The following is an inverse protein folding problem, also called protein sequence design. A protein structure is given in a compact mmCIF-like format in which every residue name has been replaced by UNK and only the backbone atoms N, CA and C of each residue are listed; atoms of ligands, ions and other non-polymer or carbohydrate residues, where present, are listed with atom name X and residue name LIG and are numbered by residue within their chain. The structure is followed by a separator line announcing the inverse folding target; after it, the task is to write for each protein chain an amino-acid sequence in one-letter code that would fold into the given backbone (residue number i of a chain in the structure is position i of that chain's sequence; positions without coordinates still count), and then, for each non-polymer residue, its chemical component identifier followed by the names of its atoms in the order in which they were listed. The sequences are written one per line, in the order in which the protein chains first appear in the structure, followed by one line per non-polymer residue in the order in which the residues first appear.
data_IF_936863020534
#
_entry.id   IF_936863020534
#
_cell.length_a   1.000
_cell.length_b   1.000
_cell.length_c   1.000
_cell.angle_alpha   90.00
_cell.angle_beta   90.00
_cell.angle_gamma   90.00
#
_symmetry.space_group_name_H-M   'P 1'
#
loop_
_entity.id
_entity.type
_entity.pdbx_description
1 polymer ?
#
# COMPACT_ATOMS: atom_id res chain seq x y z
N UNK A 1 0.24 -35.24 -23.51
CA UNK A 1 0.03 -34.35 -24.64
C UNK A 1 1.54 -33.15 -24.55
N UNK A 2 2.66 -33.67 -26.11
CA UNK A 2 3.37 -33.18 -25.98
C UNK A 2 3.44 -31.74 -26.16
N UNK A 3 3.89 -30.62 -25.61
CA UNK A 3 3.67 -29.02 -25.73
C UNK A 3 4.14 -28.68 -26.95
N UNK A 4 5.31 -29.33 -27.18
CA UNK A 4 5.71 -29.06 -28.46
C UNK A 4 5.90 -28.55 -29.76
N UNK A 5 4.26 -29.41 -29.94
CA UNK A 5 3.63 -29.11 -31.12
C UNK A 5 2.76 -28.25 -31.29
N UNK A 6 2.73 -27.28 -30.74
CA UNK A 6 1.43 -26.03 -30.66
C UNK A 6 2.12 -25.47 -31.04
N UNK A 7 1.49 -24.27 -32.25
CA UNK A 7 2.65 -23.07 -32.81
C UNK A 7 2.77 -21.72 -31.70
N UNK A 8 3.84 -21.45 -32.04
CA UNK A 8 4.44 -20.54 -31.19
C UNK A 8 3.43 -19.13 -30.29
N UNK A 9 2.37 -18.83 -31.21
CA UNK A 9 1.42 -18.25 -31.60
C UNK A 9 0.57 -18.37 -30.25
N UNK A 10 0.24 -19.99 -30.78
CA UNK A 10 -0.93 -20.62 -29.14
C UNK A 10 -0.44 -20.37 -28.05
N UNK A 11 1.02 -20.51 -27.78
CA UNK A 11 1.76 -20.74 -26.88
C UNK A 11 1.89 -19.15 -26.26
N UNK A 12 2.06 -18.14 -26.87
CA UNK A 12 2.13 -16.98 -26.55
C UNK A 12 0.98 -16.92 -26.06
N UNK A 13 -0.58 -16.47 -26.47
CA UNK A 13 -1.87 -16.35 -26.36
C UNK A 13 -2.05 -17.47 -24.51
N UNK A 14 -1.99 -18.87 -24.81
CA UNK A 14 -2.22 -19.04 -23.28
C UNK A 14 -1.11 -18.54 -22.09
N UNK A 15 -0.12 -18.31 -22.73
CA UNK A 15 1.10 -17.62 -21.68
C UNK A 15 0.68 -15.89 -21.09
N UNK A 16 -0.47 -15.05 -21.93
CA UNK A 16 -0.83 -13.94 -21.80
C UNK A 16 -1.67 -14.27 -20.85
N UNK A 17 -2.18 -15.24 -20.69
CA UNK A 17 -3.70 -15.32 -20.29
C UNK A 17 -3.17 -16.03 -18.26
N UNK A 18 -1.84 -15.98 -18.43
CA UNK A 18 -1.04 -16.93 -16.79
C UNK A 18 -0.47 -15.38 -16.41
N UNK A 19 -0.44 -15.63 -14.95
CA UNK A 19 0.86 -14.61 -14.30
C UNK A 19 2.09 -14.29 -14.95
N UNK A 20 2.49 -13.19 -14.58
CA UNK A 20 3.82 -12.81 -14.83
C UNK A 20 5.16 -13.81 -14.40
N UNK A 21 5.21 -14.18 -13.01
CA UNK A 21 5.78 -14.99 -12.40
C UNK A 21 5.37 -17.06 -13.11
N UNK A 22 4.48 -16.85 -13.37
CA UNK A 22 4.22 -18.23 -13.92
C UNK A 22 5.07 -18.31 -15.53
N UNK A 23 4.43 -17.37 -16.23
CA UNK A 23 5.45 -16.75 -17.92
C UNK A 23 6.80 -17.51 -17.39
N UNK A 24 7.50 -16.83 -16.44
CA UNK A 24 8.81 -16.97 -16.21
C UNK A 24 9.17 -18.09 -15.57
N UNK A 25 8.37 -18.94 -14.82
CA UNK A 25 8.43 -20.43 -14.56
C UNK A 25 8.53 -21.50 -15.94
N UNK A 26 7.24 -20.75 -16.45
CA UNK A 26 7.58 -21.99 -17.60
C UNK A 26 8.52 -21.75 -18.74
N UNK A 27 9.23 -20.70 -18.84
CA UNK A 27 9.89 -20.11 -19.78
C UNK A 27 11.02 -21.26 -19.69
N UNK A 28 11.61 -21.89 -18.66
CA UNK A 28 12.69 -22.93 -18.27
C UNK A 28 12.82 -24.15 -18.83
N UNK A 29 11.11 -24.28 -19.39
CA UNK A 29 10.57 -25.47 -19.41
C UNK A 29 11.74 -26.66 -21.20
N UNK A 30 11.65 -25.55 -21.79
CA UNK A 30 12.40 -25.49 -23.17
C UNK A 30 12.70 -24.57 -23.96
N UNK A 31 13.54 -24.29 -25.16
CA UNK A 31 14.35 -23.03 -25.69
C UNK A 31 13.41 -22.82 -26.86
N UNK A 32 12.36 -23.06 -27.17
CA UNK A 32 10.81 -22.77 -27.86
C UNK A 32 10.06 -22.09 -27.11
N UNK A 33 9.49 -22.67 -25.74
CA UNK A 33 8.91 -22.12 -25.03
C UNK A 33 9.54 -20.70 -24.16
N UNK A 34 10.97 -20.42 -24.29
CA UNK A 34 11.06 -19.40 -23.40
C UNK A 34 11.00 -18.33 -24.07
N UNK A 35 11.09 -18.72 -26.07
CA UNK A 35 11.13 -17.91 -27.43
C UNK A 35 9.86 -17.25 -26.49
N UNK A 36 8.90 -18.11 -26.53
CA UNK A 36 7.58 -17.30 -26.54
C UNK A 36 6.71 -16.33 -25.23
N UNK A 37 7.88 -16.73 -24.42
CA UNK A 37 7.46 -17.03 -22.99
C UNK A 37 8.08 -15.33 -22.78
N UNK A 38 8.77 -14.70 -23.58
CA UNK A 38 9.82 -13.27 -22.96
C UNK A 38 9.32 -12.77 -24.64
N UNK A 39 8.27 -12.72 -25.37
CA UNK A 39 7.88 -12.20 -26.52
C UNK A 39 7.13 -11.09 -26.02
N UNK A 40 7.37 -9.88 -26.68
CA UNK A 40 6.27 -8.78 -26.21
C UNK A 40 5.10 -8.61 -26.29
N UNK A 41 4.18 -9.44 -27.23
CA UNK A 41 2.89 -10.06 -27.28
C UNK A 41 2.49 -10.81 -25.65
N UNK A 42 3.45 -11.14 -25.26
CA UNK A 42 3.10 -12.10 -23.89
C UNK A 42 3.10 -10.70 -23.23
N UNK A 43 3.98 -9.98 -22.73
CA UNK A 43 4.47 -8.78 -21.56
C UNK A 43 3.43 -7.75 -21.87
N UNK A 44 2.81 -7.39 -23.08
CA UNK A 44 1.94 -6.54 -23.09
C UNK A 44 0.89 -6.58 -22.26
N UNK A 45 0.22 -8.04 -22.00
CA UNK A 45 -0.82 -8.50 -21.70
C UNK A 45 -1.09 -8.41 -19.73
N UNK A 46 0.71 -8.25 -19.43
CA UNK A 46 0.85 -8.27 -18.11
C UNK A 46 1.10 -7.08 -17.47
N UNK A 47 1.33 -5.99 -18.47
CA UNK A 47 1.64 -4.61 -18.50
C UNK A 47 -0.16 -3.59 -18.19
N UNK A 48 -0.46 -2.98 -17.02
CA UNK A 48 -1.71 -2.38 -16.98
C UNK A 48 -2.03 -1.88 -18.30
N UNK A 49 -3.04 -2.38 -18.86
CA UNK A 49 -3.81 -1.36 -20.04
C UNK A 49 -3.62 0.17 -20.67
N UNK A 50 -3.01 0.77 -19.74
CA UNK A 50 -2.72 2.37 -19.49
C UNK A 50 -1.05 2.58 -19.15
N UNK A 51 -0.49 1.88 -19.31
CA UNK A 51 0.65 1.67 -19.19
C UNK A 51 1.51 3.11 -19.29
N UNK A 52 1.02 3.57 -21.16
CA UNK A 52 1.30 4.56 -21.81
C UNK A 52 1.44 5.87 -20.92
N UNK A 53 0.11 5.80 -20.50
CA UNK A 53 -0.34 7.21 -19.83
C UNK A 53 0.25 7.54 -18.49
N UNK A 54 0.93 6.55 -17.77
CA UNK A 54 1.82 6.32 -16.87
C UNK A 54 3.09 6.42 -16.40
N UNK A 55 3.66 6.02 -18.11
CA UNK A 55 5.06 7.09 -18.40
C UNK A 55 4.82 8.38 -18.97
N UNK A 56 4.19 8.60 -19.33
CA UNK A 56 3.89 10.48 -19.32
C UNK A 56 4.31 11.19 -17.96
N UNK A 57 3.68 9.99 -16.74
CA UNK A 57 3.36 10.57 -15.61
C UNK A 57 4.91 10.68 -14.91
N UNK A 58 5.47 10.22 -15.12
CA UNK A 58 6.95 9.81 -14.88
C UNK A 58 7.51 10.94 -14.69
N UNK A 59 8.33 11.22 -13.04
CA UNK A 59 9.08 12.01 -13.35
C UNK A 59 10.55 12.40 -14.11
N UNK A 60 10.90 10.88 -14.35
CA UNK A 60 12.01 10.41 -15.28
C UNK A 60 11.64 9.55 -16.22
N UNK A 61 11.69 9.81 -17.17
CA UNK A 61 11.96 8.63 -17.89
C UNK A 61 12.32 7.38 -18.33
N UNK A 62 11.64 6.34 -18.13
CA UNK A 62 12.65 5.06 -18.26
C UNK A 62 12.55 4.14 -19.79
N UNK A 63 14.40 4.04 -20.18
CA UNK A 63 14.48 3.40 -21.25
C UNK A 63 14.81 1.96 -20.75
N UNK A 64 13.61 1.13 -21.60
CA UNK A 64 13.27 -0.10 -21.78
C UNK A 64 13.67 -0.52 -23.34
N UNK A 65 14.31 -1.64 -23.59
CA UNK A 65 14.37 -2.34 -24.83
C UNK A 65 13.50 -3.41 -25.12
N UNK A 66 12.37 -3.83 -24.30
CA UNK A 66 11.56 -5.08 -24.44
C UNK A 66 10.20 -4.42 -23.63
N UNK A 67 9.18 -5.15 -23.60
CA UNK A 67 8.08 -4.81 -23.11
C UNK A 67 8.12 -6.04 -21.27
N UNK A 68 8.73 -6.86 -21.46
CA UNK A 68 9.82 -7.83 -20.27
C UNK A 68 10.45 -6.56 -19.85
N UNK A 69 11.45 -6.25 -20.16
CA UNK A 69 12.36 -5.09 -19.12
C UNK A 69 12.06 -3.51 -18.67
N UNK A 70 10.19 -3.45 -19.32
CA UNK A 70 9.43 -2.18 -18.66
C UNK A 70 8.74 -2.78 -17.64
N UNK A 71 8.50 -3.75 -17.38
CA UNK A 71 7.63 -4.97 -16.46
C UNK A 71 8.44 -4.77 -15.26
N UNK A 72 9.26 -5.28 -15.36
CA UNK A 72 10.69 -5.85 -13.87
C UNK A 72 11.16 -3.88 -13.34
N UNK A 73 10.97 -3.29 -14.78
CA UNK A 73 11.34 -1.63 -14.25
C UNK A 73 10.16 -0.80 -13.39
N UNK A 74 9.16 -0.74 -13.70
CA UNK A 74 7.70 -1.24 -13.30
C UNK A 74 7.59 -1.48 -12.35
N UNK A 75 8.19 -2.03 -11.85
CA UNK A 75 8.36 -3.38 -10.24
C UNK A 75 8.67 -2.38 -9.14
N UNK A 76 9.53 -1.48 -9.52
CA UNK A 76 10.47 -0.52 -8.91
C UNK A 76 9.33 0.67 -8.96
N UNK A 77 9.47 1.24 -7.00
CA UNK A 77 8.76 2.65 -7.19
C UNK A 77 9.57 3.36 -8.07
N UNK A 78 8.44 4.14 -8.37
CA UNK A 78 8.96 5.80 -9.51
C UNK A 78 7.73 7.14 -9.23
N UNK A 79 8.71 7.86 -8.73
CA UNK A 79 7.66 9.05 -8.41
C UNK A 79 7.04 9.53 -10.34
N UNK A 80 5.63 9.86 -9.76
CA UNK A 80 4.77 10.86 -11.16
C UNK A 80 4.39 11.46 -10.04
N UNK A 81 3.46 12.52 -11.44
CA UNK A 81 2.54 14.01 -11.04
C UNK A 81 3.43 14.76 -10.15
N UNK A 82 4.68 14.93 -10.69
CA UNK A 82 5.64 15.87 -9.99
C UNK A 82 6.30 15.32 -8.62
N UNK A 83 6.33 14.24 -8.65
CA UNK A 83 6.52 13.44 -7.31
C UNK A 83 6.07 13.74 -6.27
N UNK A 84 4.61 13.80 -6.39
CA UNK A 84 3.76 13.52 -5.34
C UNK A 84 3.11 12.22 -4.50
N UNK A 85 3.48 11.23 -5.76
CA UNK A 85 2.74 9.79 -5.33
C UNK A 85 4.02 9.78 -6.27
N UNK A 86 4.51 7.96 -5.46
CA UNK A 86 5.12 6.68 -6.23
C UNK A 86 4.26 5.90 -7.32
N UNK A 87 4.21 4.80 -7.99
CA UNK A 87 3.59 4.09 -8.38
C UNK A 87 5.22 2.63 -8.95
N UNK A 88 4.17 1.50 -8.78
CA UNK A 88 4.89 0.52 -9.16
C UNK A 88 3.88 -1.00 -9.32
N UNK A 89 4.76 -1.82 -10.15
CA UNK A 89 3.63 -3.07 -9.92
C UNK A 89 3.92 -4.07 -9.18
N UNK A 90 3.26 -4.84 -8.44
CA UNK A 90 2.68 -5.89 -7.95
C UNK A 90 3.57 -6.52 -8.63
N UNK A 91 4.65 -7.51 -8.33
CA UNK A 91 5.86 -8.20 -9.21
C UNK A 91 5.19 -9.60 -9.70
N UNK A 92 4.39 -10.20 -8.90
CA UNK A 92 3.72 -11.42 -9.01
C UNK A 92 2.63 -11.76 -10.14
N UNK A 93 1.58 -10.58 -9.46
CA UNK A 93 -0.31 -10.02 -10.58
C UNK A 93 -0.07 -9.37 -11.22
N UNK A 94 0.91 -8.00 -11.55
CA UNK A 94 1.20 -6.92 -12.34
C UNK A 94 -0.11 -6.09 -11.85
N UNK A 95 -0.49 -5.41 -10.78
CA UNK A 95 -1.29 -4.82 -10.34
C UNK A 95 -0.71 -4.16 -9.60
N UNK A 96 -1.13 -2.57 -10.00
CA UNK A 96 -1.16 -1.49 -9.93
C UNK A 96 -0.73 -1.14 -7.93
N UNK A 97 0.42 -0.66 -7.56
CA UNK A 97 0.15 -0.09 -6.67
C UNK A 97 0.83 1.75 -6.22
N UNK A 98 0.11 2.08 -5.43
CA UNK A 98 0.54 3.72 -5.42
C UNK A 98 0.85 4.46 -4.01
N UNK A 99 1.30 5.10 -3.67
CA UNK A 99 1.53 6.05 -2.35
C UNK A 99 1.36 7.15 -2.84
N UNK A 100 0.78 7.91 -2.17
CA UNK A 100 0.78 9.11 -1.98
C UNK A 100 1.27 9.71 -0.65
N UNK A 101 2.40 11.02 -1.15
CA UNK A 101 2.98 11.35 -0.45
C UNK A 101 2.23 12.54 0.70
N UNK A 102 2.82 12.68 1.45
CA UNK A 102 2.41 13.72 3.03
C UNK A 102 2.02 14.85 2.23
N UNK A 103 2.40 15.23 0.85
CA UNK A 103 2.15 16.59 0.33
C UNK A 103 0.73 16.57 -0.69
N UNK A 104 0.10 15.09 -1.00
CA UNK A 104 -0.50 15.17 -1.39
C UNK A 104 -2.06 14.50 -0.59
N UNK A 105 -1.69 14.37 0.90
CA UNK A 105 -2.49 14.70 1.79
C UNK A 105 -2.95 15.58 2.06
N UNK A 106 -4.52 15.52 3.02
CA UNK A 106 -5.26 16.44 3.42
C UNK A 106 -4.96 16.13 5.11
N UNK A 107 -3.96 17.43 5.83
CA UNK A 107 -3.45 17.17 7.07
C UNK A 107 -4.02 18.37 7.92
N UNK A 108 -4.88 18.00 8.97
CA UNK A 108 -5.35 19.11 9.63
C UNK A 108 -4.12 20.07 10.24
N UNK A 109 -4.42 21.46 9.59
CA UNK A 109 -3.30 22.34 9.97
C UNK A 109 -1.84 22.16 9.79
N UNK A 110 -1.79 21.41 8.44
CA UNK A 110 -0.67 21.61 7.98
C UNK A 110 0.25 22.37 7.53
N UNK A 111 -0.69 23.42 7.52
CA UNK A 111 0.17 24.95 6.87
C UNK A 111 0.90 25.55 8.17
N UNK A 112 0.43 25.45 9.30
CA UNK A 112 0.41 25.95 10.48
C UNK A 112 2.14 24.89 11.39
N UNK A 113 3.15 26.23 11.31
CA UNK A 113 4.70 25.84 11.54
C UNK A 113 4.40 25.37 13.35
N UNK A 114 3.65 25.51 13.84
CA UNK A 114 3.64 25.37 15.26
C UNK A 114 3.69 24.24 15.67
N UNK A 115 2.30 23.47 14.77
CA UNK A 115 1.83 22.54 14.94
C UNK A 115 2.62 21.14 13.76
N UNK A 116 3.38 21.31 12.67
CA UNK A 116 3.76 20.85 11.71
C UNK A 116 4.99 21.43 11.08
N UNK A 117 6.18 20.68 10.63
CA UNK A 117 7.55 20.70 10.08
C UNK A 117 7.60 20.25 9.19
N UNK A 118 7.51 20.56 8.00
CA UNK A 118 7.99 20.22 6.78
C UNK A 118 9.34 20.01 6.47
N UNK A 119 9.61 18.81 5.83
CA UNK A 119 11.33 18.77 6.07
C UNK A 119 11.86 17.58 5.25
N UNK A 120 13.30 18.09 4.54
CA UNK A 120 13.66 16.64 3.79
C UNK A 120 13.76 15.55 4.84
N UNK A 121 13.47 14.15 4.56
CA UNK A 121 13.98 12.96 5.50
C UNK A 121 14.57 11.66 4.59
N UNK A 122 15.97 11.76 5.00
CA UNK A 122 17.05 10.82 4.54
C UNK A 122 16.65 9.53 3.84
N UNK A 123 15.34 9.33 4.50
CA UNK A 123 15.08 7.30 4.84
C UNK A 123 13.67 7.53 3.96
N UNK A 124 13.50 8.24 3.71
CA UNK A 124 11.93 8.88 2.48
C UNK A 124 12.32 9.00 1.26
N UNK A 125 11.07 8.29 0.26
CA UNK A 125 10.94 8.17 -1.07
C UNK A 125 10.45 9.52 -1.92
N UNK A 126 10.14 10.26 -0.91
CA UNK A 126 9.84 12.03 -1.03
C UNK A 126 10.57 12.71 -0.83
N UNK A 127 10.60 14.17 -1.27
CA UNK A 127 11.27 15.04 -1.08
C UNK A 127 11.51 15.79 0.22
N UNK A 128 10.03 15.36 0.58
CA UNK A 128 9.85 16.04 1.82
C UNK A 128 9.02 14.95 2.53
N UNK A 129 8.66 15.17 4.13
CA UNK A 129 7.75 14.24 5.08
C UNK A 129 7.29 15.44 6.01
N UNK A 130 6.39 15.52 7.02
CA UNK A 130 5.91 16.31 7.68
C UNK A 130 6.08 15.34 9.21
N UNK A 131 6.79 15.96 10.04
CA UNK A 131 6.69 16.24 11.48
C UNK A 131 6.08 16.90 11.96
N UNK A 132 4.87 15.79 12.83
CA UNK A 132 4.04 16.57 13.92
C UNK A 132 4.67 16.92 15.19
N UNK A 133 4.78 18.61 15.27
CA UNK A 133 5.36 18.77 16.53
C UNK A 133 4.96 18.76 17.80
N UNK A 134 3.56 19.60 17.45
CA UNK A 134 2.12 19.09 19.13
C UNK A 134 1.14 19.15 18.02
N UNK A 135 0.12 18.90 18.78
CA UNK A 135 -1.40 19.18 18.45
C UNK A 135 -2.53 18.15 19.55
N UNK A 136 -3.78 18.70 19.93
CA UNK A 136 -4.82 17.89 20.15
C UNK A 136 -5.09 16.89 19.15
N UNK A 137 -5.54 17.34 17.91
CA UNK A 137 -6.44 17.07 17.14
C UNK A 137 -5.40 16.47 16.05
N UNK A 138 -5.59 15.27 15.47
CA UNK A 138 -4.90 14.40 14.71
C UNK A 138 -5.91 13.90 13.46
N UNK A 139 -5.66 14.47 12.34
CA UNK A 139 -6.26 13.75 11.21
C UNK A 139 -5.76 14.20 10.11
N UNK A 140 -5.29 13.15 9.30
CA UNK A 140 -4.86 12.78 8.39
C UNK A 140 -5.89 12.07 6.85
N UNK A 141 -5.60 12.27 5.80
CA UNK A 141 -6.95 11.96 4.72
C UNK A 141 -6.09 12.00 3.45
N UNK A 142 -6.15 10.94 3.21
CA UNK A 142 -5.82 10.67 2.09
C UNK A 142 -6.81 10.46 0.71
N UNK A 143 -6.87 10.97 -0.96
CA UNK A 143 -7.70 10.29 -1.57
C UNK A 143 -7.54 10.32 -2.77
N UNK A 144 -7.85 8.74 -3.63
CA UNK A 144 -7.43 8.89 -5.12
C UNK A 144 -8.86 8.26 -5.73
N UNK A 145 -8.33 8.20 -7.20
CA UNK A 145 -9.15 7.87 -7.65
C UNK A 145 -9.04 6.22 -7.89
N UNK A 146 -10.49 5.35 -7.80
CA UNK A 146 -10.57 3.85 -7.90
C UNK A 146 -10.42 3.78 -9.62
N UNK A 147 -10.33 4.02 -10.32
CA UNK A 147 -9.90 4.05 -11.76
C UNK A 147 -8.49 4.33 -11.74
N UNK A 148 -7.40 4.68 -11.49
CA UNK A 148 -6.21 4.56 -11.15
C UNK A 148 -5.85 3.24 -10.78
N UNK A 149 -6.40 2.52 -9.92
CA UNK A 149 -6.11 1.07 -9.52
C UNK A 149 -6.67 0.13 -10.26
N UNK A 150 -5.94 -0.73 -10.21
CA UNK A 150 -6.92 -2.40 -11.40
C UNK A 150 -8.07 -2.75 -10.78
N UNK A 151 -8.42 -2.92 -11.29
CA UNK A 151 -10.20 -3.37 -11.02
C UNK A 151 -10.42 -4.96 -10.73
N UNK A 152 -11.27 -5.21 -10.39
CA UNK A 152 -11.30 -6.24 -9.63
C UNK A 152 -10.30 -6.92 -8.87
N UNK A 153 -9.62 -6.43 -7.74
CA UNK A 153 -8.74 -6.26 -7.37
C UNK A 153 -9.04 -5.47 -5.62
N UNK A 154 -8.87 -6.42 -4.66
CA UNK A 154 -8.73 -5.89 -3.21
C UNK A 154 -7.67 -4.90 -2.51
N UNK A 155 -7.85 -3.98 -2.45
CA UNK A 155 -6.28 -3.34 -1.94
C UNK A 155 -6.67 -3.01 -0.41
N UNK A 156 -5.29 -3.18 0.49
CA UNK A 156 -5.21 -2.70 1.46
C UNK A 156 -4.33 -1.05 1.80
N UNK A 157 -4.69 -0.30 2.40
CA UNK A 157 -4.62 0.87 2.58
C UNK A 157 -3.51 0.64 3.86
N UNK A 158 -2.42 1.39 3.98
CA UNK A 158 -1.58 1.77 4.86
C UNK A 158 -1.08 3.46 4.93
N UNK A 159 -1.16 3.58 6.14
CA UNK A 159 -0.13 5.14 6.65
C UNK A 159 1.23 4.78 6.87
N UNK A 160 2.32 5.79 6.32
CA UNK A 160 3.68 5.23 6.75
C UNK A 160 3.80 6.25 7.67
N UNK A 161 4.60 6.02 8.83
CA UNK A 161 4.75 6.67 9.34
C UNK A 161 6.41 6.49 10.68
N UNK A 162 6.91 7.25 11.01
CA UNK A 162 7.93 7.19 11.83
C UNK A 162 7.99 7.91 13.29
N UNK A 163 8.12 7.40 14.31
CA UNK A 163 8.57 7.83 16.02
C UNK A 163 9.34 8.83 15.99
N UNK A 164 9.85 10.06 16.42
CA UNK A 164 10.69 10.31 16.72
C UNK A 164 11.03 9.96 17.84
N UNK A 165 12.31 10.44 18.70
CA UNK A 165 12.78 9.86 19.83
C UNK A 165 12.06 10.67 20.96
N UNK A 166 11.57 11.74 20.73
CA UNK A 166 11.04 12.81 21.55
C UNK A 166 9.21 12.54 21.14
N UNK A 167 9.22 11.55 20.71
CA UNK A 167 7.51 11.40 20.30
C UNK A 167 6.66 11.03 22.09
N UNK A 168 5.65 11.75 21.48
CA UNK A 168 4.89 11.49 23.13
C UNK A 168 3.36 11.56 22.62
N UNK A 169 2.64 11.12 23.21
CA UNK A 169 1.33 11.47 23.51
C UNK A 169 0.30 10.46 22.16
N UNK A 170 1.22 9.77 21.32
CA UNK A 170 0.22 8.85 20.52
C UNK A 170 -0.23 7.91 21.19
N UNK A 171 0.14 7.07 22.14
CA UNK A 171 -0.38 5.88 22.48
C UNK A 171 -1.17 6.15 23.75
N UNK A 172 -2.00 7.30 24.18
CA UNK A 172 -2.89 7.44 24.97
C UNK A 172 -4.46 6.85 24.79
N UNK A 173 -4.66 7.07 23.79
CA UNK A 173 -6.19 7.17 23.13
C UNK A 173 -5.75 6.09 21.33
N UNK A 174 -6.75 5.73 21.46
CA UNK A 174 -6.97 4.94 19.76
C UNK A 174 -7.26 6.05 19.20
N UNK A 175 -6.30 5.51 18.13
CA UNK A 175 -7.01 6.38 16.54
C UNK A 175 -8.04 5.97 15.89
N UNK A 176 -8.68 6.25 14.91
CA UNK A 176 -9.89 5.83 14.62
C UNK A 176 -9.32 5.54 13.29
N UNK A 177 -9.55 4.94 12.84
CA UNK A 177 -8.87 4.24 10.95
C UNK A 177 -10.18 4.17 10.04
N UNK A 178 -10.37 4.59 8.61
CA UNK A 178 -11.20 4.16 7.56
C UNK A 178 -11.10 4.66 6.45
N UNK A 179 -11.57 3.46 5.49
CA UNK A 179 -11.81 3.44 4.46
C UNK A 179 -13.29 3.19 3.92
N UNK A 180 -13.03 4.26 2.66
CA UNK A 180 -14.87 4.55 1.99
C UNK A 180 -14.48 4.18 0.51
N UNK A 181 -15.37 3.86 0.08
CA UNK A 181 -15.48 3.85 -1.55
C UNK A 181 -16.87 4.00 -1.67
N UNK A 182 -17.75 4.48 -2.81
CA UNK A 182 -18.81 4.78 -2.68
C UNK A 182 -19.42 5.05 -1.50
N UNK A 183 -20.69 3.51 -1.51
CA UNK A 183 -21.51 3.63 -0.25
C UNK A 183 -20.78 2.63 1.09
N UNK A 184 -19.85 2.30 0.72
CA UNK A 184 -19.08 1.25 1.30
C UNK A 184 -17.94 1.77 2.04
N UNK A 185 -18.33 1.23 3.55
CA UNK A 185 -17.46 1.80 4.41
C UNK A 185 -16.53 0.90 5.11
N UNK A 186 -15.01 0.69 5.61
CA UNK A 186 -14.51 0.23 6.42
C UNK A 186 -14.16 1.11 7.67
N UNK A 187 -14.68 0.62 9.05
CA UNK A 187 -13.83 1.49 9.70
C UNK A 187 -13.15 0.43 11.19
N UNK A 188 -12.19 0.75 11.68
CA UNK A 188 -11.03 0.15 12.65
C UNK A 188 -10.71 1.62 13.93
N UNK A 189 -10.11 0.44 14.86
CA UNK A 189 -9.50 2.03 15.72
C UNK A 189 -7.90 0.79 15.84
N UNK A 190 -7.17 1.66 15.94
CA UNK A 190 -5.75 1.77 16.21
C UNK A 190 -5.04 2.23 17.21
N UNK A 191 -3.70 1.50 18.26
CA UNK A 191 -3.08 2.70 19.04
C UNK A 191 -1.73 2.64 18.14
N UNK A 192 -1.22 4.17 18.21
CA UNK A 192 -0.25 4.56 17.65
C UNK A 192 1.10 4.39 18.07
N UNK A 193 1.12 2.89 18.75
CA UNK A 193 2.57 2.22 19.58
C UNK A 193 3.31 1.89 18.88
N UNK A 194 5.01 1.67 19.03
CA UNK A 194 5.78 1.11 18.42
C UNK A 194 6.03 0.02 19.36
N UNK A 195 6.04 -1.06 17.88
CA UNK A 195 5.92 -2.17 18.30
C UNK A 195 7.10 -2.86 17.27
N UNK A 196 8.25 -3.32 18.33
CA UNK A 196 9.95 -4.20 17.32
C UNK A 196 9.55 -4.97 16.43
N UNK A 197 8.28 -5.74 16.79
CA UNK A 197 7.42 -7.28 15.64
C UNK A 197 6.28 -7.12 15.88
N UNK A 198 5.53 -8.00 14.66
CA UNK A 198 4.14 -8.45 15.00
C UNK A 198 3.83 -9.45 16.21
N UNK A 199 5.12 -10.38 16.34
CA UNK A 199 5.43 -11.11 17.14
C UNK A 199 5.33 -10.87 18.66
N UNK A 200 6.05 -9.60 18.90
CA UNK A 200 6.12 -8.89 20.29
C UNK A 200 5.35 -8.09 20.44
N UNK A 201 4.23 -7.21 19.48
CA UNK A 201 2.62 -6.99 19.57
C UNK A 201 1.38 -8.37 19.99
N UNK A 202 2.17 -8.83 19.49
CA UNK A 202 0.87 -10.20 19.82
C UNK A 202 1.42 -10.85 21.47
N UNK A 203 2.22 -11.03 21.58
CA UNK A 203 2.81 -11.20 22.65
C UNK A 203 2.68 -10.09 23.82
N UNK A 204 3.17 -8.97 23.52
CA UNK A 204 2.41 -7.82 24.70
C UNK A 204 0.86 -7.71 24.64
N UNK A 205 0.16 -7.66 23.61
CA UNK A 205 -1.57 -8.17 24.17
C UNK A 205 -1.81 -9.29 24.95
N UNK A 206 -0.88 -10.24 24.74
CA UNK A 206 -0.91 -11.31 25.73
C UNK A 206 -0.38 -11.59 26.92
N UNK A 207 0.30 -10.63 27.62
CA UNK A 207 0.62 -10.37 28.89
C UNK A 207 0.88 -9.36 29.91
N UNK A 208 -0.23 -8.40 28.98
CA UNK A 208 -0.86 -7.39 30.11
C UNK A 208 -2.16 -7.70 30.56
N UNK A 209 -2.04 -7.77 31.89
CA UNK A 209 -3.28 -7.83 32.97
C UNK A 209 -4.37 -6.57 33.22
N UNK A 210 -4.03 -6.15 32.85
CA UNK A 210 -4.67 -4.78 32.77
C UNK A 210 -6.02 -4.74 31.56
N UNK A 211 -5.43 -4.99 30.52
CA UNK A 211 -6.37 -4.54 29.10
C UNK A 211 -7.31 -5.91 28.70
N UNK A 212 -6.67 -6.89 29.59
CA UNK A 212 -7.41 -8.32 28.90
C UNK A 212 -9.27 -8.38 29.39
N UNK A 213 -9.87 -7.50 30.37
CA UNK A 213 -11.07 -8.05 30.55
C UNK A 213 -11.85 -6.36 29.79
N UNK A 214 -11.38 -5.46 29.27
CA UNK A 214 -11.71 -4.38 28.43
C UNK A 214 -11.88 -5.17 26.86
N UNK A 215 -10.53 -5.78 26.53
CA UNK A 215 -10.29 -6.64 25.19
C UNK A 215 -10.83 -7.62 24.64
N UNK A 216 -10.97 -8.92 26.16
CA UNK A 216 -11.81 -9.45 25.78
C UNK A 216 -13.10 -9.59 25.86
N UNK A 217 -13.94 -8.65 26.40
CA UNK A 217 -14.98 -8.06 26.51
C UNK A 217 -15.79 -7.63 24.85
N UNK A 218 -15.01 -6.63 24.76
CA UNK A 218 -15.10 -6.02 23.34
C UNK A 218 -14.82 -7.33 22.18
N UNK A 219 -13.69 -8.35 22.33
CA UNK A 219 -13.54 -9.09 21.07
C UNK A 219 -14.67 -10.27 21.73
N UNK A 220 -15.33 -10.45 22.28
CA UNK A 220 -16.22 -11.43 22.78
C UNK A 220 -17.97 -11.18 22.36
N UNK A 221 -17.88 -9.44 22.01
CA UNK A 221 -18.91 -9.17 21.37
C UNK A 221 -18.56 -8.88 19.84
N UNK A 222 -17.91 -9.41 19.21
CA UNK A 222 -17.48 -9.33 17.71
C UNK A 222 -17.19 -7.82 17.58
N UNK A 223 -16.70 -6.78 18.19
CA UNK A 223 -16.59 -5.07 17.98
C UNK A 223 -15.48 -4.84 17.55
N UNK A 224 -14.20 -5.66 17.35
CA UNK A 224 -13.20 -4.76 16.58
C UNK A 224 -11.70 -6.04 16.42
N UNK A 225 -11.54 -5.98 15.44
CA UNK A 225 -10.05 -6.51 15.00
C UNK A 225 -9.00 -5.57 15.21
N UNK A 226 -8.33 -6.03 16.26
CA UNK A 226 -7.40 -4.57 16.57
C UNK A 226 -6.03 -4.59 15.50
N UNK A 227 -6.14 -3.25 14.73
CA UNK A 227 -5.28 -3.44 14.03
C UNK A 227 -3.69 -2.68 14.46
N UNK A 228 -2.57 -3.18 13.73
CA UNK A 228 -1.29 -3.38 14.34
C UNK A 228 -0.57 -2.59 13.78
N UNK A 229 0.41 -1.58 14.35
CA UNK A 229 1.45 -0.54 13.61
C UNK A 229 2.39 -1.55 13.75
N UNK A 230 3.23 -1.81 12.69
CA UNK A 230 4.27 -2.96 12.46
C UNK A 230 5.75 -1.98 11.67
N UNK A 231 6.31 -2.57 12.12
CA UNK A 231 8.40 -2.18 11.75
C UNK A 231 8.06 -2.55 10.28
N UNK A 232 9.00 -1.87 9.22
CA UNK A 232 9.48 -2.27 8.12
C UNK A 232 10.33 -2.79 8.20
N UNK A 233 11.53 -3.16 7.19
CA UNK A 233 12.81 -3.44 7.03
C UNK A 233 13.17 -2.12 6.72
N UNK A 234 12.96 -0.88 6.02
CA UNK A 234 13.66 0.52 5.62
C UNK A 234 13.34 1.43 7.36
N UNK A 235 12.69 0.74 8.18
CA UNK A 235 12.31 1.58 9.61
C UNK A 235 11.39 2.52 9.73
N UNK A 236 10.49 2.33 8.89
CA UNK A 236 9.01 3.03 8.73
C UNK A 236 8.26 1.75 9.41
N UNK A 237 7.22 2.70 9.95
CA UNK A 237 6.33 1.98 10.44
C UNK A 237 4.96 1.85 9.42
N UNK A 238 4.04 1.15 8.97
CA UNK A 238 3.08 0.77 8.78
C UNK A 238 2.00 0.72 9.51
N UNK A 239 0.71 1.46 9.47
CA UNK A 239 -0.21 1.39 10.09
C UNK A 239 -1.45 0.85 9.00
N UNK A 240 -2.18 -0.48 9.07
CA UNK A 240 -3.40 -0.56 8.39
C UNK A 240 -4.67 0.80 8.84
N UNK A 241 -4.78 1.24 7.31
CA UNK A 241 -6.32 2.05 7.70
C UNK A 241 -7.44 1.40 6.95
N UNK A 242 -7.56 0.09 6.42
CA UNK A 242 -8.54 -0.60 5.72
C UNK A 242 -7.98 -1.29 4.76
N UNK A 243 -8.98 -1.81 3.95
CA UNK A 243 -9.13 -2.84 2.53
C UNK A 243 -10.70 -2.41 2.14
N UNK A 244 -10.71 -2.51 0.88
CA UNK A 244 -11.91 -2.54 -0.09
C UNK A 244 -11.53 -2.91 -1.28
N UNK A 245 -12.70 -3.09 -1.95
CA UNK A 245 -12.30 -3.67 -3.26
C UNK A 245 -12.70 -2.97 -4.26
N UNK A 246 -12.19 -2.57 -5.50
CA UNK A 246 -11.94 -2.03 -6.66
C UNK A 246 -13.15 -2.96 -7.57
N UNK A 247 -13.83 -2.72 -8.10
CA UNK A 247 -14.61 -3.31 -9.45
C UNK A 247 -14.08 -2.52 -10.80
N UNK A 248 -13.81 -1.67 -11.16
CA UNK A 248 -13.25 -0.87 -11.79
C UNK A 248 -14.38 -0.61 -13.17
N UNK A 249 -15.55 -0.23 -12.19
CA UNK A 249 -16.55 0.37 -13.44
C UNK A 249 -16.85 1.39 -13.28
N UNK A 250 -16.51 2.15 -12.18
CA UNK A 250 -17.09 3.23 -11.50
C UNK A 250 -15.85 4.13 -11.38
N UNK A 251 -15.43 5.21 -11.49
CA UNK A 251 -14.41 6.11 -11.03
C UNK A 251 -14.61 7.07 -10.05
N UNK A 252 -15.00 6.08 -9.10
CA UNK A 252 -15.17 6.50 -7.57
C UNK A 252 -14.11 7.60 -6.56
N UNK A 253 -14.24 8.14 -6.16
CA UNK A 253 -13.22 8.67 -4.81
C UNK A 253 -13.18 6.99 -3.51
N UNK A 254 -11.90 7.30 -3.47
CA UNK A 254 -11.99 6.15 -2.35
C UNK A 254 -11.01 7.21 -1.27
N UNK A 255 -11.30 7.34 -0.41
CA UNK A 255 -10.94 8.27 0.78
C UNK A 255 -10.37 6.70 1.59
N UNK A 256 -9.18 7.64 2.48
CA UNK A 256 -8.50 6.83 3.33
C UNK A 256 -8.65 7.84 4.49
N UNK A 257 -8.48 7.35 6.02
CA UNK A 257 -8.62 8.21 7.21
C UNK A 257 -7.69 7.77 8.11
N UNK A 258 -7.31 8.51 8.83
CA UNK A 258 -6.66 8.18 10.41
C UNK A 258 -6.89 9.50 11.19
N UNK A 259 -7.46 9.53 12.34
CA UNK A 259 -8.45 10.55 12.79
C UNK A 259 -8.23 10.39 14.69
N UNK A 260 -7.84 11.15 15.57
CA UNK A 260 -7.91 10.90 16.65
C UNK A 260 -8.15 12.58 17.15
N UNK A 261 -9.84 12.17 17.93
CA UNK A 261 -9.96 13.67 18.07
C UNK A 261 -11.20 13.59 19.42
N UNK A 262 -11.24 12.39 20.01
CA UNK A 262 -11.74 12.62 21.05
C UNK A 262 -10.90 12.60 22.37
N UNK A 263 -9.59 13.12 21.93
CA UNK A 263 -8.68 13.23 23.22
C UNK A 263 -8.11 15.00 23.37
N UNK A 264 -8.22 15.56 24.72
CA UNK A 264 -7.76 16.85 24.58
C UNK A 264 -5.99 16.41 24.77
N UNK A 265 -5.58 15.36 25.09
CA UNK A 265 -3.88 15.30 25.15
C UNK A 265 -3.18 15.96 24.14
N UNK A 266 -2.23 16.54 24.68
CA UNK A 266 -1.40 16.98 23.29
C UNK A 266 -0.61 15.86 22.79
N UNK A 267 0.36 15.37 21.63
CA UNK A 267 1.06 14.70 21.25
C UNK A 267 1.65 15.12 19.83
N UNK A 268 2.83 14.46 19.62
CA UNK A 268 4.11 14.92 19.02
C UNK A 268 4.98 13.98 18.87
N UNK A 269 5.78 14.30 17.99
CA UNK A 269 6.91 13.54 17.14
C UNK A 269 6.42 12.30 16.20
N UNK A 270 5.46 12.59 15.67
CA UNK A 270 4.73 11.63 14.23
C UNK A 270 5.41 12.14 13.31
N UNK A 271 6.32 11.34 12.43
CA UNK A 271 6.39 11.85 10.89
C UNK A 271 5.74 10.91 9.66
N UNK A 272 5.70 11.55 9.14
CA UNK A 272 4.04 11.18 8.45
C UNK A 272 4.88 11.33 6.72
N UNK A 273 5.26 9.83 6.34
CA UNK A 273 5.84 10.24 4.99
C UNK A 273 4.71 9.90 4.20
N UNK A 274 3.26 9.23 4.19
CA UNK A 274 2.12 9.13 3.34
C UNK A 274 1.32 8.24 3.23
N UNK A 275 0.61 7.76 2.53
CA UNK A 275 -0.12 6.50 2.53
C UNK A 275 0.10 5.64 1.28
N UNK A 276 0.07 4.41 1.21
CA UNK A 276 0.24 3.65 0.63
C UNK A 276 -0.88 2.46 0.59
N UNK A 277 -1.15 1.97 -1.27
CA UNK A 277 -2.47 1.31 -1.54
C UNK A 277 -1.21 -0.09 -2.00
N UNK A 278 -1.64 -1.00 -1.65
CA UNK A 278 -1.15 -2.39 -2.24
C UNK A 278 -2.22 -3.23 -2.37
N UNK A 279 -2.23 -4.06 -3.55
CA UNK A 279 -2.88 -5.00 -3.92
C UNK A 279 -2.93 -6.32 -2.97
N UNK A 280 -4.22 -6.76 -1.99
CA UNK A 280 -4.22 -8.10 -1.20
C UNK A 280 -3.98 -9.10 -1.97
N UNK A 281 -2.70 -9.31 -1.68
CA UNK A 281 -2.31 -10.92 -2.40
C UNK A 281 -3.61 -11.94 -1.52
N UNK A 282 -3.76 -12.59 -2.69
CA UNK A 282 -4.72 -13.76 -2.40
C UNK A 282 -4.22 -14.61 -1.51
N UNK A 283 -4.14 -15.16 -0.38
CA UNK A 283 -3.83 -16.53 0.18
C UNK A 283 -4.46 -17.24 -0.44
N UNK A 284 -4.20 -18.08 -1.16
CA UNK A 284 -4.51 -19.98 -1.44
C UNK A 284 -4.16 -20.16 -0.76
N UNK A 285 -5.47 -20.69 -0.26
CA UNK A 285 -6.15 -21.41 0.95
C UNK A 285 -5.00 -22.83 0.01
N UNK A 286 -4.38 -23.37 0.47
CA UNK A 286 -3.91 -25.01 -0.14
C UNK A 286 -4.82 -25.70 0.17
N UNK A 287 -6.17 -25.78 -0.29
CA UNK A 287 -6.63 -27.49 -0.39
C UNK A 287 -5.90 -28.11 -0.29
N UNK A 288 -5.66 -28.93 0.09
CA UNK A 288 -5.05 -30.86 0.10
C UNK A 288 -6.10 -31.56 0.11
#
# INVERSE_FOLDING_TARGET
MNLDLLPDDCFAHILSLTSPIDACRISLVSSSIRISANSDNVWEKFLPPDYQQILTRLRHPLIFSSKKHLFFRLCNPHLIDGGLKTFSLEKTTGKKQYMLSARELNIAWADNPLFWSWKPFPTSRFVEAVELRTIWWLEIQGKINSGMLSPKTTYECYVIVKFVDRAYGLDFLPSKVTVEIGNVKSEGNVYLRQYESKKQCLETLWYSNRMELVLRSMAFRGIMEERVACKREDGWIEIELGSFYNNGGDNLEVKMSLKEVTGTHLKGGLVVEGIELRPKQQTTANHM
#
